data_IF_450462158837
#
_entry.id   IF_450462158837
#
_cell.length_a   1.000
_cell.length_b   1.000
_cell.length_c   1.000
_cell.angle_alpha   90.00
_cell.angle_beta   90.00
_cell.angle_gamma   90.00
#
_symmetry.space_group_name_H-M   'P 1'
#
loop_
_entity.id
_entity.type
_entity.pdbx_description
1 polymer ?
#
# COMPACT_ATOMS: atom_id res chain seq x y z
N UNK A 1 3.18 14.19 6.40
CA UNK A 1 2.33 13.53 5.79
C UNK A 1 3.27 12.27 5.58
N UNK A 2 3.23 10.92 5.66
CA UNK A 2 3.77 10.29 5.65
C UNK A 2 2.72 9.21 4.67
N UNK A 3 2.79 8.48 3.15
CA UNK A 3 2.41 7.35 3.16
C UNK A 3 2.81 6.54 2.53
N UNK A 4 2.56 5.01 3.03
CA UNK A 4 2.90 4.24 3.01
C UNK A 4 1.82 3.25 2.05
N UNK A 5 2.72 3.04 0.82
CA UNK A 5 1.96 1.89 -0.67
C UNK A 5 2.39 0.49 -0.41
N UNK A 6 1.75 -0.26 0.00
CA UNK A 6 1.78 -1.99 -0.33
C UNK A 6 1.01 -2.98 -1.14
N UNK A 7 1.97 -3.24 -2.17
CA UNK A 7 1.36 -4.25 -3.17
C UNK A 7 0.88 -5.51 -2.30
N UNK A 8 -0.42 -6.28 -2.03
CA UNK A 8 -0.53 -7.21 -1.81
C UNK A 8 0.28 -8.57 -1.60
N UNK A 9 -0.04 -9.26 -0.79
CA UNK A 9 0.83 -10.46 -1.22
C UNK A 9 0.86 -11.52 -1.80
N UNK A 10 1.65 -12.57 -1.90
CA UNK A 10 1.21 -13.57 -3.04
C UNK A 10 -0.18 -14.09 -2.39
N UNK A 11 -0.99 -14.54 -3.32
CA UNK A 11 -2.33 -14.99 -3.40
C UNK A 11 -2.74 -15.94 -4.03
N UNK A 12 -3.85 -16.96 -3.91
CA UNK A 12 -3.75 -17.98 -4.63
C UNK A 12 -4.41 -17.86 -5.91
N UNK A 13 -4.46 -18.36 -6.85
CA UNK A 13 -5.12 -18.67 -8.10
C UNK A 13 -6.87 -18.47 -8.31
N UNK A 14 -7.67 -17.79 -8.88
CA UNK A 14 -8.92 -18.35 -8.82
C UNK A 14 -9.74 -18.88 -8.95
N UNK A 15 -8.22 -20.55 -9.80
CA UNK A 15 -8.76 -21.75 -9.95
C UNK A 15 -8.47 -22.65 -8.47
N UNK A 16 -7.95 -21.87 -7.83
CA UNK A 16 -7.42 -22.93 -6.16
C UNK A 16 -8.57 -22.28 -5.52
N UNK A 17 -8.65 -21.04 -5.27
CA UNK A 17 -10.17 -19.81 -4.51
C UNK A 17 -10.35 -19.34 -5.65
N UNK A 18 -11.75 -18.66 -5.88
CA UNK A 18 -12.17 -17.86 -6.19
C UNK A 18 -12.22 -16.84 -5.41
N UNK A 19 -11.70 -16.65 -4.05
CA UNK A 19 -11.70 -15.41 -3.40
C UNK A 19 -10.08 -15.14 -3.04
N UNK A 20 -9.37 -16.13 -3.95
CA UNK A 20 -7.72 -15.28 -3.55
C UNK A 20 -7.53 -15.22 -2.24
N UNK A 21 -7.57 -15.62 -1.30
CA UNK A 21 -7.00 -15.31 0.07
C UNK A 21 -4.91 -14.96 -0.50
N UNK A 22 -4.11 -14.87 0.69
CA UNK A 22 -3.03 -15.21 0.62
C UNK A 22 -2.56 -16.46 0.81
N UNK A 23 -1.63 -17.05 0.14
CA UNK A 23 -0.46 -18.09 0.17
C UNK A 23 0.13 -18.51 1.83
N UNK A 24 0.23 -19.49 2.00
CA UNK A 24 1.23 -19.47 2.96
C UNK A 24 2.38 -18.63 3.28
N UNK A 25 2.95 -19.01 2.05
CA UNK A 25 3.96 -18.05 1.73
C UNK A 25 3.87 -16.53 1.58
N UNK A 26 2.54 -16.45 0.81
CA UNK A 26 2.18 -14.80 1.03
C UNK A 26 2.25 -14.38 2.44
N UNK A 27 1.47 -14.88 3.41
CA UNK A 27 1.24 -14.65 4.53
C UNK A 27 2.58 -14.20 5.22
N UNK A 28 3.60 -15.02 5.66
CA UNK A 28 4.57 -15.17 5.60
C UNK A 28 5.37 -13.93 5.45
N UNK A 29 5.72 -13.85 4.18
CA UNK A 29 6.36 -12.60 3.75
C UNK A 29 6.00 -11.21 3.77
N UNK A 30 4.27 -10.96 4.34
CA UNK A 30 3.55 -9.98 4.32
C UNK A 30 4.35 -9.51 5.76
N UNK A 31 4.18 -10.59 6.56
CA UNK A 31 4.23 -10.45 7.94
C UNK A 31 5.37 -10.36 8.06
N UNK A 32 6.76 -10.16 7.32
CA UNK A 32 8.22 -10.00 7.75
C UNK A 32 8.30 -8.38 6.88
N UNK A 33 7.72 -8.11 6.05
CA UNK A 33 7.88 -7.09 5.18
C UNK A 33 6.77 -5.49 6.45
N UNK A 34 5.97 -5.99 7.23
CA UNK A 34 5.15 -5.65 7.83
C UNK A 34 5.82 -5.45 9.49
N UNK A 35 6.82 -6.62 9.81
CA UNK A 35 8.02 -6.00 11.03
C UNK A 35 9.39 -4.93 10.59
N UNK A 36 9.31 -5.18 9.32
CA UNK A 36 11.08 -4.70 8.94
C UNK A 36 10.05 -3.03 8.74
N UNK A 37 9.15 -2.77 8.06
CA UNK A 37 8.41 -1.29 8.11
C UNK A 37 7.67 -0.85 9.37
N UNK A 38 7.69 -1.69 10.62
CA UNK A 38 7.55 -1.07 12.09
C UNK A 38 8.46 -0.74 12.47
N UNK A 39 10.03 -1.54 12.14
CA UNK A 39 11.48 -1.01 12.79
C UNK A 39 11.61 0.15 11.65
N UNK A 40 11.23 0.40 10.99
CA UNK A 40 11.74 1.80 10.20
C UNK A 40 10.49 2.68 10.46
N UNK A 41 9.95 2.60 11.42
CA UNK A 41 8.93 4.05 12.41
C UNK A 41 7.65 4.03 11.08
N UNK A 42 7.07 2.99 10.18
CA UNK A 42 6.45 3.22 10.07
C UNK A 42 4.84 3.46 11.01
N UNK A 43 4.52 4.27 10.98
CA UNK A 43 2.88 3.99 12.08
C UNK A 43 1.91 4.93 11.73
N UNK A 44 1.25 4.27 10.41
CA UNK A 44 0.12 4.89 9.81
C UNK A 44 -0.96 5.38 11.13
N UNK A 45 -1.92 6.30 10.98
CA UNK A 45 -2.90 6.73 11.87
C UNK A 45 -4.44 6.02 11.11
N UNK A 46 -4.26 5.98 9.53
CA UNK A 46 -5.39 5.09 8.72
C UNK A 46 -4.45 4.07 8.19
N UNK A 47 -5.20 3.11 8.16
CA UNK A 47 -5.18 1.95 6.66
C UNK A 47 -5.92 1.94 6.08
N UNK A 48 -5.89 1.64 5.17
CA UNK A 48 -7.06 1.60 3.51
C UNK A 48 -6.52 0.29 2.86
N UNK A 49 -7.72 -0.40 2.69
CA UNK A 49 -7.50 -1.11 1.55
C UNK A 49 -8.54 -0.99 0.42
N UNK A 50 -8.63 -2.00 -0.15
CA UNK A 50 -9.53 -2.14 -1.87
C UNK A 50 -10.92 -3.14 -1.50
N UNK A 51 -10.38 -3.90 -0.43
CA UNK A 51 -12.17 -4.65 0.24
C UNK A 51 -11.68 -6.50 -0.53
N UNK A 52 -10.49 -6.22 -1.62
CA UNK A 52 -10.83 -7.64 -2.19
C UNK A 52 -9.56 -8.16 -1.08
N UNK A 53 -10.41 -9.42 -0.41
CA UNK A 53 -9.31 -10.33 0.27
C UNK A 53 -7.78 -10.25 0.44
N UNK A 54 -7.14 -10.17 -0.60
CA UNK A 54 -5.80 -10.49 -0.33
C UNK A 54 -5.09 -9.15 -0.17
N UNK A 55 -6.16 -8.17 -0.03
CA UNK A 55 -5.28 -6.44 0.37
C UNK A 55 -5.78 -6.36 1.76
N UNK A 56 -7.07 -7.15 2.28
CA UNK A 56 -7.38 -6.86 3.40
C UNK A 56 -6.23 -7.30 4.23
N UNK A 57 -6.20 -8.76 4.03
CA UNK A 57 -5.60 -9.73 4.74
C UNK A 57 -3.75 -9.08 4.69
N UNK A 58 -3.46 -8.69 3.20
CA UNK A 58 -2.12 -7.51 3.70
C UNK A 58 -2.57 -6.65 4.79
N UNK A 59 -3.35 -5.86 4.61
CA UNK A 59 -3.46 -4.48 5.35
C UNK A 59 -3.89 -5.29 6.64
N UNK A 60 -4.09 -5.97 7.03
CA UNK A 60 -4.12 -6.47 8.29
C UNK A 60 -2.88 -6.70 9.20
N UNK A 61 -2.23 -7.29 8.19
CA UNK A 61 -0.94 -7.96 9.06
C UNK A 61 -0.02 -6.30 9.42
N UNK A 62 -0.13 -5.86 8.61
CA UNK A 62 0.66 -3.90 8.27
C UNK A 62 -0.36 -3.00 9.34
N UNK A 63 -1.52 -3.41 9.73
CA UNK A 63 -2.37 -2.80 10.78
C UNK A 63 -1.75 -3.11 12.38
N UNK A 64 -1.94 -4.39 12.02
CA UNK A 64 -0.77 -5.25 13.76
C UNK A 64 0.00 -4.83 14.21
N UNK A 65 0.62 -4.85 13.18
CA UNK A 65 2.54 -4.74 12.95
C UNK A 65 3.18 -3.23 13.50
N UNK A 66 2.46 -1.95 12.53
CA UNK A 66 2.46 -0.63 12.50
C UNK A 66 1.53 0.25 13.52
N UNK A 67 0.54 0.02 13.88
CA UNK A 67 -0.18 0.59 14.47
C UNK A 67 -1.69 0.13 14.93
N UNK A 68 -1.72 -0.88 15.58
CA UNK A 68 -3.55 -1.39 16.03
C UNK A 68 -4.44 -0.85 16.41
N UNK A 69 -3.63 0.79 16.67
CA UNK A 69 -5.16 2.03 17.25
C UNK A 69 -5.38 2.75 15.67
N UNK A 70 -4.96 1.94 14.92
CA UNK A 70 -5.34 2.55 13.54
C UNK A 70 -6.66 2.64 13.11
N UNK A 71 -7.43 3.56 12.37
CA UNK A 71 -8.62 3.16 11.49
C UNK A 71 -8.25 2.37 10.46
N UNK A 72 -9.05 1.63 10.33
CA UNK A 72 -8.93 0.35 9.97
C UNK A 72 -10.37 0.07 8.94
N UNK A 73 -10.40 0.52 7.13
CA UNK A 73 -11.14 0.42 6.12
C UNK A 73 -11.03 0.25 4.92
N UNK A 74 -12.31 -0.64 4.58
CA UNK A 74 -11.92 -0.69 2.82
C UNK A 74 -12.58 0.55 2.68
N UNK A 75 -11.93 0.94 1.26
CA UNK A 75 -12.25 2.60 0.69
C UNK A 75 -12.04 2.46 -0.89
N UNK A 76 -13.20 3.38 -1.28
CA UNK A 76 -12.78 3.41 -2.89
C UNK A 76 -11.65 3.86 -3.49
N UNK A 77 -11.36 3.67 -4.93
CA UNK A 77 -10.29 4.81 -5.91
C UNK A 77 -9.14 3.80 -6.18
N UNK A 78 -9.24 2.50 -5.16
CA UNK A 78 -8.02 1.60 -5.48
C UNK A 78 -8.23 0.09 -5.85
N UNK A 79 -9.02 -0.13 -6.70
CA UNK A 79 -9.09 -1.23 -7.66
C UNK A 79 -8.17 -1.43 -8.24
N UNK A 80 -7.57 -2.21 -9.11
CA UNK A 80 -6.82 -2.31 -9.94
C UNK A 80 -6.46 -1.44 -11.15
N UNK A 81 -7.70 -1.30 -11.82
CA UNK A 81 -8.17 -0.26 -12.99
C UNK A 81 -8.57 1.21 -12.67
N UNK A 82 -8.56 1.43 -11.32
CA UNK A 82 -9.02 2.92 -10.91
C UNK A 82 -8.24 3.82 -11.54
N UNK A 83 -8.53 5.08 -11.78
CA UNK A 83 -7.95 5.96 -12.37
C UNK A 83 -6.67 6.22 -11.01
N UNK A 84 -5.39 6.64 -11.03
CA UNK A 84 -4.63 6.78 -9.81
C UNK A 84 -4.73 7.93 -9.47
N UNK A 85 -5.32 9.08 -10.79
CA UNK A 85 -5.72 10.79 -9.85
C UNK A 85 -6.40 10.56 -8.94
N UNK A 86 -7.38 9.34 -8.69
CA UNK A 86 -8.78 10.05 -7.72
C UNK A 86 -7.87 9.54 -6.00
N UNK A 87 -7.12 8.93 -6.30
CA UNK A 87 -6.45 8.70 -4.88
C UNK A 87 -4.88 9.83 -4.77
N UNK A 88 -4.57 10.05 -5.74
CA UNK A 88 -3.54 11.28 -5.41
C UNK A 88 -4.70 12.54 -5.03
N UNK A 89 -5.84 12.68 -6.00
CA UNK A 89 -6.33 13.81 -5.25
C UNK A 89 -7.34 13.84 -3.82
N UNK A 90 -7.41 12.47 -3.16
CA UNK A 90 -7.73 12.20 -1.41
C UNK A 90 -6.64 12.79 -1.04
N UNK A 91 -5.20 11.98 -1.45
CA UNK A 91 -4.26 12.22 -0.44
C UNK A 91 -3.70 13.53 -0.03
N UNK A 92 -4.12 14.52 -1.66
CA UNK A 92 -3.89 15.87 -1.50
C UNK A 92 -4.65 16.68 -0.09
N UNK A 93 -5.57 15.85 0.06
CA UNK A 93 -6.79 16.55 1.37
C UNK A 93 -6.35 15.89 2.29
N UNK A 94 -5.53 15.26 2.60
CA UNK A 94 -5.41 13.97 3.75
C UNK A 94 -4.21 14.75 4.44
N UNK A 95 -4.28 14.68 5.97
CA UNK A 95 -3.35 15.54 6.56
C UNK A 95 -2.70 14.44 7.58
N UNK A 96 -3.39 12.98 7.86
CA UNK A 96 -3.36 12.14 8.56
C UNK A 96 -2.01 11.09 7.61
N UNK A 97 -0.96 10.26 8.75
CA UNK A 97 -0.02 9.28 7.82
C UNK A 97 -1.03 8.15 7.44
N UNK A 98 -0.83 8.11 6.08
CA UNK A 98 -1.40 6.82 5.52
C UNK A 98 -0.87 5.20 5.08
N UNK A 99 -1.47 4.38 5.09
CA UNK A 99 -1.12 3.11 4.44
C UNK A 99 -2.02 2.58 3.64
N UNK A 100 -1.89 2.20 2.29
CA UNK A 100 -2.91 1.98 1.41
C UNK A 100 -2.64 0.36 1.19
N UNK A 101 -3.04 -0.76 1.09
CA UNK A 101 -2.92 -1.49 0.57
C UNK A 101 -3.68 -1.79 -0.94
N UNK A 102 -3.08 -2.38 -1.90
CA UNK A 102 -3.49 -2.24 -3.30
C UNK A 102 -3.03 -3.33 -4.16
N UNK A 103 -3.24 -3.13 -5.37
CA UNK A 103 -2.91 -4.03 -6.57
C UNK A 103 -1.88 -2.95 -7.99
N UNK A 104 -1.54 -3.98 -8.33
CA UNK A 104 -1.05 -3.60 -9.64
C UNK A 104 -2.22 -3.78 -10.91
N UNK A 105 -2.43 -2.66 -11.83
CA UNK A 105 -1.41 -1.49 -12.06
C UNK A 105 -1.89 -0.22 -11.39
N UNK A 106 -2.53 -0.38 -10.72
CA UNK A 106 -2.96 0.92 -9.58
C UNK A 106 -1.74 1.72 -8.97
N UNK A 107 -1.22 1.25 -7.94
CA UNK A 107 -0.65 1.36 -7.24
C UNK A 107 0.91 1.47 -7.84
N UNK A 108 1.94 0.77 -8.98
CA UNK A 108 2.92 1.47 -10.20
C UNK A 108 2.27 2.88 -10.32
N UNK A 109 1.02 3.29 -11.08
CA UNK A 109 0.87 4.38 -11.55
C UNK A 109 0.72 5.14 -10.68
N UNK A 110 0.46 5.53 -9.52
CA UNK A 110 -0.21 6.06 -8.57
C UNK A 110 1.15 6.57 -7.87
N UNK A 111 2.57 5.51 -7.42
CA UNK A 111 3.60 5.48 -7.28
C UNK A 111 4.36 6.89 -7.92
N UNK A 112 3.90 6.79 -9.72
CA UNK A 112 4.95 7.22 -11.03
C UNK A 112 4.10 8.30 -10.87
N UNK A 113 2.96 8.70 -10.39
CA UNK A 113 2.05 10.52 -10.52
C UNK A 113 2.79 11.22 -9.26
N UNK A 114 3.26 10.64 -8.11
CA UNK A 114 3.76 11.12 -6.53
C UNK A 114 4.43 11.50 -6.68
N UNK A 115 5.78 10.81 -7.53
CA UNK A 115 7.40 11.28 -7.45
C UNK A 115 7.29 12.06 -8.72
N UNK A 116 6.46 12.19 -9.88
CA UNK A 116 6.30 13.01 -10.63
C UNK A 116 7.55 12.17 -12.21
N UNK A 117 7.15 11.37 -12.14
CA UNK A 117 8.03 10.24 -13.43
C UNK A 117 6.66 9.37 -13.87
N UNK A 118 7.90 8.54 -14.99
CA UNK A 118 6.77 7.91 -14.90
C UNK A 118 7.08 5.94 -14.82
N UNK A 119 6.13 4.81 -14.67
CA UNK A 119 5.95 3.89 -14.04
C UNK A 119 7.46 2.90 -13.85
N UNK A 120 7.55 2.79 -14.97
CA UNK A 120 9.43 2.18 -15.25
C UNK A 120 10.09 2.90 -14.74
N UNK A 121 10.18 4.08 -14.61
CA UNK A 121 11.51 4.65 -13.82
C UNK A 121 11.30 3.92 -12.63
N UNK A 122 10.06 4.77 -11.86
CA UNK A 122 9.23 4.45 -10.80
C UNK A 122 9.97 2.98 -9.69
N UNK A 123 9.46 2.00 -10.55
CA UNK A 123 9.90 0.61 -10.59
C UNK A 123 9.39 0.07 -9.25
N UNK A 124 7.99 0.28 -8.91
CA UNK A 124 7.22 -0.66 -7.80
C UNK A 124 7.64 -1.76 -7.75
N UNK A 125 8.25 -2.24 -6.24
CA UNK A 125 8.57 -3.59 -5.97
C UNK A 125 7.24 -4.70 -5.93
N UNK A 126 7.36 -5.43 -6.79
CA UNK A 126 5.92 -6.22 -6.56
C UNK A 126 6.06 -6.96 -5.40
N UNK A 127 4.57 -6.92 -4.51
CA UNK A 127 4.84 -7.32 -3.01
C UNK A 127 5.37 -6.64 -2.04
N UNK A 128 5.62 -5.72 -2.49
CA UNK A 128 6.35 -4.55 -1.50
C UNK A 128 5.81 -3.83 -1.31
N UNK A 129 6.89 -2.79 -0.35
CA UNK A 129 6.17 -1.71 -0.18
C UNK A 129 7.28 -0.19 -0.21
N UNK A 130 6.61 1.01 -0.47
CA UNK A 130 7.31 2.12 -0.76
C UNK A 130 6.68 3.14 0.51
N UNK A 131 7.69 3.78 0.66
CA UNK A 131 7.39 4.94 1.96
C UNK A 131 7.54 6.18 1.26
N UNK A 132 6.56 6.78 1.35
CA UNK A 132 7.00 8.72 0.99
C UNK A 132 6.58 9.41 1.76
N UNK A 133 6.80 10.57 1.62
CA UNK A 133 6.50 11.74 2.40
C UNK A 133 6.74 13.14 1.47
N UNK A 134 5.47 13.67 1.79
CA UNK A 134 5.07 15.13 1.86
C UNK A 134 5.32 15.98 2.53
N UNK A 135 5.74 17.58 1.95
CA UNK A 135 6.33 18.51 3.23
C UNK A 135 5.49 19.36 2.90
N UNK A 136 4.72 19.68 1.82
CA UNK A 136 4.06 20.69 0.94
C UNK A 136 2.39 20.44 0.77
N UNK A 137 1.67 19.29 2.01
CA UNK A 137 0.55 19.48 1.63
C UNK A 137 0.47 18.74 0.07
N UNK A 138 0.99 17.56 0.04
CA UNK A 138 0.85 16.79 -1.28
C UNK A 138 1.09 17.31 -2.33
N UNK A 139 1.50 18.54 -2.63
CA UNK A 139 2.24 18.95 -3.99
C UNK A 139 3.67 18.05 -4.52
N UNK A 140 4.07 17.60 -3.71
CA UNK A 140 5.49 17.13 -4.06
C UNK A 140 5.48 15.74 -3.10
N UNK A 141 6.08 14.92 -3.70
CA UNK A 141 6.03 13.65 -2.68
C UNK A 141 7.80 13.00 -3.30
N UNK A 142 8.39 12.91 -1.96
CA UNK A 142 9.64 12.35 -1.92
C UNK A 142 9.36 10.83 -1.53
N UNK A 143 10.50 9.82 -2.15
CA UNK A 143 10.73 8.04 -1.31
C UNK A 143 11.41 8.10 -0.45
N UNK A 144 11.23 7.85 0.31
CA UNK A 144 11.49 7.44 1.82
C UNK A 144 12.98 6.55 1.69
N UNK A 145 12.10 5.20 1.77
CA UNK A 145 12.77 3.85 1.94
C UNK A 145 11.44 3.09 0.65
N UNK A 146 12.14 1.79 0.58
CA UNK A 146 11.39 0.72 -0.15
C UNK A 146 11.73 -0.88 0.85
N UNK A 147 10.78 -1.53 0.42
CA UNK A 147 11.01 -2.84 1.19
C UNK A 147 10.47 -3.94 -0.19
N UNK A 148 11.50 -4.93 -0.30
CA UNK A 148 11.23 -5.85 -0.79
C UNK A 148 10.87 -7.50 -0.49
N UNK A 149 9.83 -8.06 -1.02
CA UNK A 149 9.85 -9.69 -0.33
C UNK A 149 10.58 -10.58 0.22
#
# INVERSE_FOLDING_TARGET
MKVFLVHHGEAAGPDVDPRRPLTAAGRTAVERLAIAAAARGAKPVVVWHSGKLRAKQTAEEFWRRCNALAEFAATKDLQPDDPPQWMLHRLRGETRDVLIAGHFHHLPRLHALMVGTDETSAGFPPHGVVALETLDEGQTWSELWRLEP
#
